data_IF_168024629261
#
_entry.id   IF_168024629261
#
_cell.length_a   1.000
_cell.length_b   1.000
_cell.length_c   1.000
_cell.angle_alpha   90.00
_cell.angle_beta   90.00
_cell.angle_gamma   90.00
#
_symmetry.space_group_name_H-M   'P 1'
#
loop_
_entity.id
_entity.type
_entity.pdbx_description
1 polymer ?
#
# COMPACT_ATOMS: atom_id res chain seq x y z
N UNK A 1 62.86 -4.40 29.51
CA UNK A 1 62.74 -5.41 29.62
C UNK A 1 61.35 -5.51 29.78
N UNK A 2 60.77 -6.76 29.01
CA UNK A 2 59.38 -7.16 29.17
C UNK A 2 58.23 -6.38 28.16
N UNK A 3 57.80 -6.08 26.93
CA UNK A 3 56.91 -5.77 25.91
C UNK A 3 56.44 -7.06 26.00
N UNK A 4 54.99 -6.52 26.58
CA UNK A 4 53.90 -7.65 26.24
C UNK A 4 52.63 -6.80 25.24
N UNK A 5 52.89 -7.76 24.15
CA UNK A 5 52.32 -7.43 22.63
C UNK A 5 50.87 -8.02 23.13
N UNK A 6 49.49 -7.00 23.04
CA UNK A 6 48.29 -7.34 22.93
C UNK A 6 47.96 -7.81 21.60
N UNK A 7 47.47 -9.19 21.03
CA UNK A 7 47.18 -9.10 20.17
C UNK A 7 45.27 -8.98 20.08
N UNK A 8 44.93 -7.93 19.26
CA UNK A 8 43.60 -7.58 19.02
C UNK A 8 42.83 -8.37 18.08
N UNK A 9 42.04 -9.46 18.08
CA UNK A 9 41.68 -10.44 17.20
C UNK A 9 40.37 -9.45 16.61
N UNK A 10 40.62 -8.76 15.09
CA UNK A 10 39.09 -8.52 14.93
C UNK A 10 38.56 -9.39 14.19
N UNK A 11 37.37 -9.87 14.56
CA UNK A 11 36.30 -10.69 13.91
C UNK A 11 35.71 -9.96 12.73
N UNK A 12 35.92 -9.89 11.61
CA UNK A 12 35.12 -9.89 9.97
C UNK A 12 33.90 -10.18 9.84
N UNK A 13 32.66 -9.69 10.35
CA UNK A 13 31.53 -10.49 10.17
C UNK A 13 31.16 -10.03 8.50
N UNK A 14 31.74 -11.25 7.45
CA UNK A 14 31.12 -10.70 6.43
C UNK A 14 29.65 -10.93 6.19
N UNK A 15 28.91 -9.96 6.10
CA UNK A 15 27.48 -9.83 5.89
C UNK A 15 27.46 -10.13 4.01
N UNK A 16 27.09 -11.40 4.37
CA UNK A 16 27.29 -11.72 2.30
C UNK A 16 25.45 -11.28 2.23
N UNK A 17 24.97 -10.12 0.99
CA UNK A 17 24.03 -9.47 0.45
C UNK A 17 23.59 -10.44 -0.54
N UNK A 18 22.84 -11.40 -0.53
CA UNK A 18 22.07 -12.01 -1.61
C UNK A 18 20.89 -11.32 -2.03
N UNK A 19 21.46 -10.87 -3.04
CA UNK A 19 20.15 -9.89 -3.70
C UNK A 19 19.31 -11.12 -5.49
N UNK A 20 18.22 -11.37 -4.25
CA UNK A 20 17.17 -11.95 -5.56
C UNK A 20 15.55 -11.80 -5.12
N UNK A 21 15.35 -10.83 -6.03
CA UNK A 21 13.54 -10.55 -6.08
C UNK A 21 12.91 -10.54 -4.69
N UNK A 22 12.92 -9.16 -4.24
CA UNK A 22 11.87 -8.42 -3.10
C UNK A 22 10.61 -9.02 -3.52
N UNK A 23 9.90 -9.63 -2.77
CA UNK A 23 8.57 -9.73 -2.58
C UNK A 23 7.88 -10.61 -1.09
N UNK A 24 8.91 -11.73 -0.84
CA UNK A 24 8.40 -12.84 0.23
C UNK A 24 9.56 -13.53 1.37
N UNK A 25 10.70 -12.58 1.17
CA UNK A 25 11.53 -12.99 2.45
C UNK A 25 11.58 -13.15 3.40
N UNK A 26 10.43 -12.17 3.87
CA UNK A 26 10.57 -12.04 5.67
C UNK A 26 10.24 -13.29 6.25
N UNK A 27 9.96 -14.54 5.91
CA UNK A 27 9.24 -15.72 6.48
C UNK A 27 10.09 -17.29 6.29
N UNK A 28 11.47 -17.09 5.69
CA UNK A 28 12.05 -18.12 5.58
C UNK A 28 13.48 -18.28 6.48
N UNK A 29 13.34 -17.57 7.61
CA UNK A 29 14.76 -18.55 7.69
C UNK A 29 14.26 -19.00 9.55
N UNK A 30 14.04 -20.45 9.19
CA UNK A 30 15.04 -21.14 10.18
C UNK A 30 14.86 -22.68 9.36
N UNK A 31 16.05 -22.67 10.21
CA UNK A 31 16.58 -24.70 9.71
C UNK A 31 17.32 -24.80 8.51
N UNK A 32 18.97 -25.02 8.89
CA UNK A 32 19.39 -25.87 7.64
C UNK A 32 19.56 -27.22 8.34
N UNK A 33 19.45 -27.70 7.59
CA UNK A 33 20.47 -29.42 7.59
C UNK A 33 21.17 -29.76 6.04
N UNK A 34 22.58 -29.57 6.26
CA UNK A 34 23.12 -30.36 5.24
C UNK A 34 22.35 -31.95 5.08
N UNK A 35 22.23 -32.45 3.36
CA UNK A 35 22.34 -33.39 3.12
C UNK A 35 22.71 -33.77 1.55
N UNK A 36 23.84 -34.05 0.82
CA UNK A 36 24.15 -34.80 -0.15
C UNK A 36 23.48 -35.19 -0.98
N UNK A 37 24.02 -34.83 -2.61
CA UNK A 37 23.65 -34.84 -3.77
C UNK A 37 23.33 -36.43 -3.96
N UNK A 38 21.64 -37.04 -4.41
CA UNK A 38 21.48 -37.66 -5.53
C UNK A 38 20.57 -37.44 -6.52
N UNK A 39 20.72 -37.71 -7.89
CA UNK A 39 20.28 -38.20 -8.56
C UNK A 39 18.88 -37.37 -8.94
N UNK A 40 18.68 -36.49 -9.87
CA UNK A 40 17.71 -35.93 -10.52
C UNK A 40 16.79 -37.23 -11.45
N UNK A 41 15.45 -37.43 -11.08
CA UNK A 41 14.36 -38.15 -11.48
C UNK A 41 13.29 -37.26 -11.08
N UNK A 42 13.00 -36.59 -12.40
CA UNK A 42 11.82 -35.40 -12.73
C UNK A 42 10.57 -36.18 -12.02
N UNK A 43 9.91 -36.13 -10.75
CA UNK A 43 9.09 -36.54 -9.62
C UNK A 43 7.78 -35.71 -10.66
N UNK A 44 6.90 -36.32 -11.40
CA UNK A 44 5.73 -36.21 -11.99
C UNK A 44 4.67 -35.17 -10.90
N UNK A 45 4.40 -34.02 -11.16
CA UNK A 45 4.41 -33.40 -10.25
C UNK A 45 2.95 -33.76 -9.90
N UNK A 46 2.34 -33.95 -8.43
CA UNK A 46 0.82 -35.03 -8.62
C UNK A 46 -0.02 -33.86 -8.02
N UNK A 47 -0.89 -33.36 -9.14
CA UNK A 47 -1.92 -32.76 -9.00
C UNK A 47 -2.99 -32.76 -7.72
N UNK A 48 -2.63 -33.19 -6.99
CA UNK A 48 -3.54 -33.24 -5.62
C UNK A 48 -2.95 -32.26 -4.79
N UNK A 49 -1.42 -31.98 -4.53
CA UNK A 49 -0.98 -31.43 -3.50
C UNK A 49 -1.14 -29.70 -3.75
N UNK A 50 -1.36 -29.46 -5.14
CA UNK A 50 -1.87 -28.33 -5.28
C UNK A 50 -3.59 -27.68 -5.01
N UNK A 51 -4.12 -28.27 -4.54
CA UNK A 51 -5.55 -28.34 -4.27
C UNK A 51 -5.64 -28.37 -2.68
N UNK A 52 -4.54 -28.81 -1.86
CA UNK A 52 -4.76 -28.58 -0.67
C UNK A 52 -4.39 -27.04 -0.10
N UNK A 53 -5.51 -26.36 0.81
CA UNK A 53 -4.71 -25.15 1.29
C UNK A 53 -4.86 -24.87 2.63
N UNK A 54 -3.72 -24.67 3.36
CA UNK A 54 -3.72 -24.90 4.69
C UNK A 54 -3.24 -22.99 5.20
N UNK A 55 -3.96 -23.40 6.61
CA UNK A 55 -3.78 -21.46 7.06
C UNK A 55 -2.98 -21.19 8.28
N UNK A 56 -2.06 -20.53 8.29
CA UNK A 56 -0.96 -20.35 9.59
C UNK A 56 -1.49 -19.38 10.07
N UNK A 57 -1.68 -19.00 11.51
CA UNK A 57 -1.70 -18.40 12.17
C UNK A 57 -0.42 -17.34 12.26
N UNK A 58 -0.36 -15.89 12.18
CA UNK A 58 0.67 -15.37 12.65
C UNK A 58 -0.09 -13.97 13.26
N UNK A 59 1.14 -13.60 14.22
CA UNK A 59 1.12 -12.15 15.05
C UNK A 59 1.74 -11.02 14.72
N UNK A 60 1.45 -9.87 14.99
CA UNK A 60 2.29 -8.34 14.94
C UNK A 60 2.28 -7.95 13.59
N UNK A 61 1.22 -7.63 13.01
CA UNK A 61 -0.25 -7.72 13.51
C UNK A 61 -0.81 -9.14 13.33
N UNK A 62 -2.38 -9.43 14.08
CA UNK A 62 -2.84 -10.59 13.88
C UNK A 62 -3.23 -10.87 11.94
N UNK A 63 -2.63 -11.88 11.98
CA UNK A 63 -3.30 -12.07 10.59
C UNK A 63 -3.17 -13.93 10.17
N UNK A 64 -3.69 -14.69 9.17
CA UNK A 64 -3.90 -15.99 8.88
C UNK A 64 -3.10 -15.59 7.62
N UNK A 65 -1.96 -16.60 7.11
CA UNK A 65 -1.38 -16.97 5.72
C UNK A 65 -1.84 -18.14 5.09
N UNK A 66 -2.55 -17.57 4.26
CA UNK A 66 -3.22 -19.24 3.31
C UNK A 66 -1.77 -19.83 2.30
N UNK A 67 -1.27 -20.98 2.53
CA UNK A 67 -0.39 -21.45 1.61
C UNK A 67 -1.06 -22.96 1.05
N UNK A 68 -0.71 -23.35 -0.03
CA UNK A 68 -0.98 -24.61 -0.75
C UNK A 68 -0.21 -25.49 -0.42
N UNK A 69 -0.33 -26.90 -0.87
CA UNK A 69 0.41 -28.29 -0.48
C UNK A 69 1.80 -28.17 -0.52
N UNK A 70 2.13 -27.37 -1.67
CA UNK A 70 3.76 -26.85 -1.40
C UNK A 70 4.54 -26.15 -0.88
N UNK A 71 3.92 -25.54 0.21
CA UNK A 71 3.69 -24.70 0.93
C UNK A 71 4.45 -23.41 0.27
N UNK A 72 3.90 -22.64 -0.76
CA UNK A 72 3.96 -21.32 -1.36
C UNK A 72 2.81 -20.70 -0.93
N UNK A 73 3.11 -19.35 -0.63
CA UNK A 73 2.46 -18.71 0.03
C UNK A 73 1.12 -17.97 -0.65
N UNK A 74 -0.27 -17.87 -0.97
CA UNK A 74 -0.81 -17.85 -1.79
C UNK A 74 -1.98 -16.21 -1.40
N UNK A 75 -2.02 -16.43 -0.28
CA UNK A 75 -2.47 -14.75 0.47
C UNK A 75 -2.08 -14.92 1.84
N UNK A 76 -2.56 -13.10 2.17
CA UNK A 76 -2.21 -13.12 3.74
C UNK A 76 -3.29 -11.92 3.74
N UNK A 77 -4.02 -12.44 4.92
CA UNK A 77 -5.49 -11.89 5.56
C UNK A 77 -4.80 -11.39 6.93
N UNK A 78 -5.83 -10.23 7.05
CA UNK A 78 -5.34 -9.58 8.21
C UNK A 78 -6.82 -9.17 8.77
N UNK A 79 -6.57 -9.72 10.51
CA UNK A 79 -7.80 -9.78 11.00
C UNK A 79 -8.27 -7.68 11.07
N UNK A 80 -9.73 -8.03 11.38
CA UNK A 80 -10.31 -6.28 10.83
C UNK A 80 -10.43 -5.93 9.24
N UNK A 81 -9.69 -6.22 8.85
CA UNK A 81 -9.19 -5.51 7.49
C UNK A 81 -9.93 -6.26 6.26
N UNK A 82 -10.22 -5.45 5.35
CA UNK A 82 -10.94 -5.99 3.76
C UNK A 82 -10.19 -6.05 3.00
N UNK A 83 -8.57 -5.16 3.21
CA UNK A 83 -7.49 -5.63 1.77
C UNK A 83 -6.82 -6.76 2.24
N UNK A 84 -6.80 -7.56 1.26
CA UNK A 84 -5.83 -9.10 1.30
C UNK A 84 -5.08 -8.90 -0.01
N UNK A 85 -3.49 -9.51 0.66
CA UNK A 85 -2.95 -9.61 -0.09
C UNK A 85 -2.88 -10.94 -0.94
N UNK A 86 -3.01 -11.18 -1.84
CA UNK A 86 -2.87 -12.34 -2.88
C UNK A 86 -1.56 -12.02 -4.02
N UNK A 87 -1.24 -13.95 -3.45
CA UNK A 87 0.25 -13.93 -4.37
C UNK A 87 -0.36 -14.03 -6.00
N UNK A 88 0.78 -13.19 -6.54
CA UNK A 88 -0.21 -13.57 -8.15
C UNK A 88 1.49 -13.56 -9.34
N UNK A 89 1.04 -13.31 -10.41
CA UNK A 89 2.00 -13.18 -11.16
C UNK A 89 3.00 -11.50 -10.64
N UNK A 90 4.35 -11.97 -11.44
CA UNK A 90 5.04 -10.89 -11.15
C UNK A 90 4.85 -9.47 -12.46
N UNK A 91 4.79 -8.22 -11.21
CA UNK A 91 4.68 -7.31 -12.23
C UNK A 91 5.67 -6.18 -12.14
N UNK A 92 5.71 -5.06 -12.97
CA UNK A 92 6.59 -4.00 -12.58
C UNK A 92 5.82 -2.53 -12.74
N UNK A 93 6.31 -1.61 -11.36
CA UNK A 93 5.49 -0.14 -11.54
C UNK A 93 6.97 0.41 -12.14
N UNK A 94 6.88 1.32 -12.56
CA UNK A 94 7.32 2.62 -13.13
C UNK A 94 6.94 3.94 -12.76
N UNK A 95 7.80 4.86 -12.92
CA UNK A 95 7.00 6.11 -13.02
C UNK A 95 8.80 7.01 -13.66
N UNK A 96 8.66 6.93 -15.22
CA UNK A 96 10.14 7.50 -15.59
C UNK A 96 10.44 8.82 -15.52
N UNK A 97 9.39 10.00 -15.54
CA UNK A 97 9.02 10.94 -15.62
C UNK A 97 9.77 11.46 -14.14
N UNK A 98 9.66 11.15 -13.15
CA UNK A 98 9.58 11.01 -11.56
C UNK A 98 10.91 10.36 -10.72
N UNK A 99 11.38 9.44 -11.30
CA UNK A 99 11.94 8.43 -11.14
C UNK A 99 12.89 7.26 -11.22
N UNK A 100 13.89 6.73 -10.98
CA UNK A 100 14.57 5.51 -11.76
C UNK A 100 14.20 4.48 -11.14
N UNK A 101 13.79 4.34 -10.20
CA UNK A 101 13.02 3.59 -9.05
C UNK A 101 11.75 2.62 -10.05
N UNK A 102 11.88 1.30 -10.07
CA UNK A 102 11.30 0.41 -9.90
C UNK A 102 10.63 -0.60 -8.93
N UNK A 103 9.13 -0.88 -9.15
CA UNK A 103 8.58 -1.68 -8.07
C UNK A 103 8.33 -3.10 -8.52
N UNK A 104 8.98 -4.37 -8.45
CA UNK A 104 8.55 -5.39 -8.59
C UNK A 104 8.23 -5.94 -7.67
N UNK A 105 6.97 -6.54 -8.11
CA UNK A 105 6.26 -7.34 -7.15
C UNK A 105 5.12 -8.40 -7.51
N UNK A 106 4.75 -9.57 -6.84
CA UNK A 106 3.89 -10.54 -7.14
C UNK A 106 2.66 -10.01 -5.86
N UNK A 107 2.57 -9.36 -5.16
CA UNK A 107 1.32 -8.67 -4.48
C UNK A 107 0.25 -7.85 -5.44
N UNK A 108 -0.90 -8.48 -5.16
CA UNK A 108 -2.01 -8.10 -5.73
C UNK A 108 -2.69 -7.83 -4.31
N UNK A 109 -3.74 -6.93 -4.84
CA UNK A 109 -4.09 -5.89 -3.14
C UNK A 109 -5.92 -6.12 -3.49
N UNK A 110 -6.53 -7.24 -3.31
CA UNK A 110 -7.67 -7.43 -3.25
C UNK A 110 -9.15 -6.86 -2.10
N UNK A 111 -9.95 -6.64 -2.46
CA UNK A 111 -10.81 -6.46 -1.06
C UNK A 111 -11.74 -7.42 -1.04
N UNK A 112 -12.10 -7.91 0.57
CA UNK A 112 -13.17 -9.10 0.73
C UNK A 112 -14.22 -8.54 1.34
N UNK A 113 -15.27 -9.41 0.80
CA UNK A 113 -16.41 -8.78 0.32
C UNK A 113 -17.04 -7.98 2.33
N UNK A 114 -15.80 -8.70 2.98
CA UNK A 114 -16.21 -7.84 4.76
C UNK A 114 -14.95 -8.14 5.40
N UNK A 115 -14.54 -7.79 6.47
CA UNK A 115 -13.11 -7.68 7.33
C UNK A 115 -13.50 -8.89 7.54
N UNK A 116 -11.85 -9.46 7.88
CA UNK A 116 -11.43 -10.94 7.82
C UNK A 116 -11.36 -11.17 9.34
N UNK A 117 -12.10 -12.04 9.83
CA UNK A 117 -11.68 -12.67 11.20
C UNK A 117 -11.05 -14.11 11.19
N UNK A 118 -10.18 -14.19 12.22
CA UNK A 118 -9.65 -15.80 12.19
C UNK A 118 -11.00 -16.62 12.01
N UNK A 119 -10.75 -17.96 11.18
CA UNK A 119 -11.60 -18.86 11.25
C UNK A 119 -12.46 -17.93 9.91
N UNK A 120 -12.55 -16.88 9.12
CA UNK A 120 -13.39 -17.26 7.43
C UNK A 120 -13.14 -17.76 7.09
N UNK A 121 -12.00 -18.72 7.00
CA UNK A 121 -11.78 -19.54 5.60
C UNK A 121 -12.80 -20.98 5.74
N UNK A 122 -13.90 -20.58 6.46
CA UNK A 122 -15.18 -21.50 6.53
C UNK A 122 -16.11 -21.08 6.58
N UNK A 123 -16.28 -19.50 6.25
CA UNK A 123 -17.38 -18.60 5.89
C UNK A 123 -17.95 -18.99 4.73
N UNK A 124 -19.32 -18.82 4.57
CA UNK A 124 -19.61 -19.70 2.96
C UNK A 124 -19.77 -18.10 2.00
N UNK A 125 -19.08 -17.39 1.90
CA UNK A 125 -18.47 -16.82 0.83
C UNK A 125 -17.20 -16.43 0.77
N UNK A 126 -16.78 -17.08 1.47
CA UNK A 126 -14.98 -17.23 1.19
C UNK A 126 -14.22 -18.13 0.59
N UNK A 127 -14.71 -19.12 0.14
CA UNK A 127 -14.24 -20.06 -1.00
C UNK A 127 -14.38 -19.77 -2.59
N UNK A 128 -15.18 -18.91 -2.79
CA UNK A 128 -15.59 -18.15 -4.32
C UNK A 128 -15.07 -17.30 -4.20
N UNK A 129 -15.56 -16.39 -3.17
CA UNK A 129 -14.77 -15.27 -3.71
C UNK A 129 -12.68 -15.27 -3.42
N UNK A 130 -12.66 -16.40 -2.34
CA UNK A 130 -10.90 -16.46 -2.89
C UNK A 130 -10.54 -17.08 -3.95
N UNK A 131 -11.16 -17.86 -4.77
CA UNK A 131 -10.89 -18.46 -6.12
C UNK A 131 -10.98 -17.77 -7.19
N UNK A 132 -11.47 -16.75 -7.09
CA UNK A 132 -11.80 -15.32 -7.81
C UNK A 132 -10.67 -14.32 -7.78
N UNK A 133 -10.53 -14.05 -6.69
CA UNK A 133 -9.77 -13.06 -6.12
C UNK A 133 -8.17 -13.53 -6.66
N UNK A 134 -7.72 -14.78 -6.41
CA UNK A 134 -6.48 -15.34 -6.79
C UNK A 134 -6.58 -15.39 -8.64
N UNK A 135 -7.75 -16.11 -9.18
CA UNK A 135 -7.55 -15.25 -10.63
C UNK A 135 -7.69 -14.48 -11.21
N UNK A 136 -8.57 -13.57 -10.65
CA UNK A 136 -8.95 -12.10 -11.21
C UNK A 136 -7.25 -11.40 -11.21
N UNK A 137 -7.56 -10.93 -12.75
CA UNK A 137 -6.17 -9.73 -13.11
C UNK A 137 -6.53 -8.31 -13.96
N UNK A 138 -7.87 -8.34 -13.68
CA UNK A 138 -8.12 -6.62 -12.97
C UNK A 138 -7.21 -5.61 -12.44
N UNK A 139 -7.35 -4.74 -12.53
CA UNK A 139 -6.77 -3.46 -11.80
C UNK A 139 -7.12 -3.71 -10.39
N UNK A 140 -6.11 -4.34 -9.93
CA UNK A 140 -6.42 -3.97 -8.33
C UNK A 140 -5.57 -2.56 -7.80
N UNK A 141 -5.85 -2.44 -5.91
CA UNK A 141 -5.02 -1.05 -5.71
C UNK A 141 -3.77 -0.62 -5.87
N UNK A 142 -2.76 -1.76 -6.13
CA UNK A 142 -1.61 -0.46 -6.48
C UNK A 142 -1.69 -0.49 -8.37
N UNK A 143 -2.28 -1.23 -9.34
CA UNK A 143 -2.37 -1.13 -10.11
C UNK A 143 -3.49 0.38 -10.37
N UNK A 144 -4.61 0.42 -9.82
CA UNK A 144 -5.63 1.37 -9.95
C UNK A 144 -4.56 2.82 -9.59
N UNK A 145 -3.71 2.60 -8.17
CA UNK A 145 -2.67 3.92 -7.63
C UNK A 145 -2.31 4.79 -8.75
N UNK A 146 -1.33 3.58 -9.74
CA UNK A 146 -0.60 4.07 -10.74
C UNK A 146 -1.58 4.71 -11.93
N UNK A 147 -2.74 4.34 -12.00
CA UNK A 147 -3.81 4.95 -13.23
C UNK A 147 -3.72 6.73 -13.01
N UNK A 148 -3.06 7.71 -12.21
CA UNK A 148 -3.46 8.49 -11.82
C UNK A 148 -2.04 9.28 -11.73
N UNK A 149 -0.63 8.84 -12.30
CA UNK A 149 0.44 9.55 -12.76
C UNK A 149 0.44 10.02 -13.66
N UNK A 150 1.22 11.17 -14.07
CA UNK A 150 1.67 11.81 -14.27
C UNK A 150 1.46 11.62 -16.12
N UNK A 151 0.86 12.17 -16.95
CA UNK A 151 0.64 11.50 -18.30
C UNK A 151 0.33 10.00 -18.06
N UNK A 152 -0.69 9.66 -17.41
CA UNK A 152 -1.46 8.40 -17.29
C UNK A 152 -2.26 8.66 -18.37
N UNK A 153 -3.02 7.73 -19.68
CA UNK A 153 -4.13 8.34 -20.36
C UNK A 153 -5.29 8.20 -19.25
N UNK A 154 -6.13 8.83 -19.87
CA UNK A 154 -6.98 9.15 -19.41
C UNK A 154 -8.12 8.20 -19.84
N UNK A 155 -9.02 7.52 -19.54
CA UNK A 155 -10.79 7.08 -19.83
C UNK A 155 -11.91 7.43 -19.09
N UNK A 156 -12.76 7.26 -19.56
CA UNK A 156 -13.85 7.48 -19.34
C UNK A 156 -15.07 6.57 -19.21
N UNK A 157 -15.91 6.01 -18.66
CA UNK A 157 -17.15 5.38 -18.38
C UNK A 157 -18.24 5.36 -19.42
N UNK A 158 -18.83 4.45 -19.76
CA UNK A 158 -20.03 4.61 -21.17
C UNK A 158 -20.84 5.88 -20.42
N UNK A 159 -20.73 7.26 -19.84
CA UNK A 159 -21.46 8.46 -19.47
C UNK A 159 -20.24 9.64 -19.29
N UNK A 160 -19.39 9.28 -19.91
CA UNK A 160 -18.27 9.82 -20.21
C UNK A 160 -17.82 10.76 -18.90
N UNK A 161 -18.10 9.93 -17.69
CA UNK A 161 -16.75 10.40 -16.85
C UNK A 161 -15.66 9.87 -16.40
N UNK A 162 -14.66 10.58 -16.61
CA UNK A 162 -13.10 10.46 -16.37
C UNK A 162 -12.70 9.76 -15.05
N UNK A 163 -12.89 8.39 -15.12
CA UNK A 163 -12.52 7.92 -14.07
C UNK A 163 -11.23 7.20 -14.07
N UNK A 164 -10.02 7.47 -14.75
CA UNK A 164 -8.81 7.38 -14.93
C UNK A 164 -7.93 8.37 -15.85
N UNK A 165 -6.65 8.14 -15.51
CA UNK A 165 -5.65 9.36 -15.87
C UNK A 165 -4.74 10.25 -15.08
N UNK A 166 -4.30 10.74 -15.67
CA UNK A 166 -3.65 12.25 -14.79
C UNK A 166 -4.18 12.71 -13.96
N UNK A 167 -3.68 12.93 -13.13
CA UNK A 167 -4.35 13.62 -11.81
C UNK A 167 -3.48 14.96 -11.35
N UNK A 168 -4.00 16.14 -11.35
CA UNK A 168 -3.22 17.23 -10.67
C UNK A 168 -3.83 17.06 -9.24
N UNK A 169 -2.65 18.15 -8.44
CA UNK A 169 -3.35 17.74 -6.92
C UNK A 169 -4.01 19.09 -6.42
N UNK A 170 -4.38 20.25 -7.09
CA UNK A 170 -5.05 21.02 -7.05
C UNK A 170 -4.74 22.68 -7.71
N UNK A 171 -5.91 23.69 -8.01
CA UNK A 171 -5.58 24.93 -8.49
C UNK A 171 -4.55 25.46 -7.73
N UNK A 172 -4.03 26.03 -8.67
CA UNK A 172 -2.88 27.24 -8.15
C UNK A 172 -3.74 28.06 -7.39
N UNK A 173 -2.86 28.89 -6.17
CA UNK A 173 -3.02 29.74 -4.74
C UNK A 173 -3.14 30.93 -5.64
N UNK A 174 -3.89 31.81 -5.22
CA UNK A 174 -4.25 33.42 -6.00
C UNK A 174 -2.94 34.05 -5.70
N UNK A 175 -2.19 33.58 -4.79
CA UNK A 175 -0.49 34.09 -4.46
C UNK A 175 0.35 33.99 -5.91
N UNK A 176 -0.35 33.26 -6.55
CA UNK A 176 0.65 32.09 -7.85
C UNK A 176 2.13 31.49 -7.46
N UNK A 177 1.61 31.06 -5.90
CA UNK A 177 2.91 29.83 -5.38
C UNK A 177 1.97 29.07 -4.41
N UNK A 178 1.93 27.81 -4.91
CA UNK A 178 1.53 26.73 -4.40
C UNK A 178 0.35 26.36 -4.64
N UNK A 179 -0.35 25.30 -4.11
CA UNK A 179 -1.83 24.60 -5.09
C UNK A 179 -2.73 24.46 -3.65
N UNK A 180 -3.98 24.95 -3.96
CA UNK A 180 -4.77 24.82 -3.17
C UNK A 180 -5.41 23.34 -2.81
N UNK A 181 -6.03 22.86 -1.49
CA UNK A 181 -5.78 21.44 -1.54
C UNK A 181 -7.32 21.78 -0.97
N UNK A 182 -7.51 20.37 -0.65
CA UNK A 182 -9.01 20.13 -0.41
C UNK A 182 -10.14 19.51 -1.71
N UNK A 183 -9.51 18.96 -2.78
CA UNK A 183 -9.74 18.27 -4.18
C UNK A 183 -9.88 17.16 -3.80
N UNK A 184 -11.41 16.50 -3.25
CA UNK A 184 -11.84 15.24 -3.40
C UNK A 184 -12.04 13.89 -4.60
N UNK A 185 -12.17 13.19 -4.62
CA UNK A 185 -12.50 11.87 -5.84
C UNK A 185 -13.55 12.70 -7.04
N UNK A 186 -14.96 13.41 -6.03
CA UNK A 186 -16.06 14.10 -7.25
C UNK A 186 -14.99 15.12 -7.45
N UNK A 187 -14.75 15.99 -7.25
CA UNK A 187 -13.90 16.70 -7.75
C UNK A 187 -13.17 16.28 -9.21
N UNK A 188 -12.06 15.06 -9.04
CA UNK A 188 -11.41 14.52 -9.78
C UNK A 188 -12.10 14.18 -11.10
N UNK A 189 -13.56 14.05 -10.55
CA UNK A 189 -14.55 12.75 -11.42
C UNK A 189 -15.13 13.91 -12.13
N UNK A 190 -15.49 15.30 -11.90
CA UNK A 190 -16.38 16.35 -11.89
C UNK A 190 -17.50 16.39 -12.05
N UNK A 191 -18.36 15.23 -11.09
CA UNK A 191 -19.53 14.84 -10.75
C UNK A 191 -20.37 15.21 -9.54
N UNK A 192 -21.44 15.55 -9.38
CA UNK A 192 -22.46 15.16 -8.11
C UNK A 192 -22.28 14.12 -7.35
N UNK A 193 -21.92 14.46 -6.08
CA UNK A 193 -21.62 13.16 -5.14
C UNK A 193 -22.92 13.47 -4.16
N UNK A 194 -23.41 12.12 -3.66
CA UNK A 194 -24.27 12.28 -2.48
C UNK A 194 -23.88 11.23 -1.11
N UNK A 195 -23.23 11.57 -0.22
CA UNK A 195 -22.80 11.21 0.64
C UNK A 195 -23.86 10.37 1.66
N UNK A 196 -23.90 9.23 1.98
CA UNK A 196 -24.80 8.94 3.39
C UNK A 196 -25.29 9.85 4.09
N UNK A 197 -26.62 10.24 4.25
CA UNK A 197 -27.08 11.38 5.50
C UNK A 197 -26.88 12.64 5.25
N UNK A 198 -25.98 12.92 4.24
CA UNK A 198 -25.73 14.35 3.80
C UNK A 198 -26.76 14.84 2.54
N UNK A 199 -26.49 16.16 1.84
CA UNK A 199 -27.24 16.97 0.78
C UNK A 199 -26.01 16.45 0.14
N UNK A 200 -26.38 16.31 -1.69
CA UNK A 200 -25.59 16.34 -2.85
C UNK A 200 -24.51 17.46 -2.67
N UNK A 201 -22.98 16.81 -2.51
CA UNK A 201 -22.12 18.06 -2.73
C UNK A 201 -21.59 18.37 -4.19
N UNK A 202 -21.38 19.28 -4.58
CA UNK A 202 -21.16 19.73 -5.82
C UNK A 202 -19.58 19.73 -6.30
N UNK A 203 -19.23 19.30 -7.60
CA UNK A 203 -17.62 19.16 -7.42
C UNK A 203 -17.71 20.87 -8.20
N UNK A 204 -16.21 20.91 -7.70
CA UNK A 204 -15.86 22.64 -7.58
C UNK A 204 -15.35 22.37 -9.05
N UNK A 205 -15.57 23.50 -9.88
CA UNK A 205 -15.21 23.48 -11.61
C UNK A 205 -13.35 23.54 -11.48
N UNK A 206 -12.98 24.18 -10.80
CA UNK A 206 -11.55 24.79 -10.69
C UNK A 206 -10.59 23.78 -10.61
N UNK A 207 -11.44 22.81 -10.22
CA UNK A 207 -11.04 21.13 -9.35
C UNK A 207 -10.79 19.80 -10.33
N UNK A 208 -11.41 20.31 -10.97
CA UNK A 208 -11.73 19.18 -12.27
C UNK A 208 -10.16 18.55 -13.03
N UNK A 209 -10.01 17.35 -12.29
CA UNK A 209 -8.91 16.30 -12.45
C UNK A 209 -8.32 16.28 -11.62
N UNK A 210 -8.82 17.06 -10.58
CA UNK A 210 -7.68 17.01 -9.20
C UNK A 210 -8.21 16.13 -7.83
N UNK A 211 -6.66 15.74 -7.47
CA UNK A 211 -6.88 15.39 -5.39
C UNK A 211 -5.94 15.73 -5.37
N UNK A 212 -6.71 15.99 -3.56
CA UNK A 212 -5.12 16.09 -2.81
C UNK A 212 -4.90 14.50 -2.26
N UNK A 213 -4.10 14.44 -0.87
CA UNK A 213 -3.64 13.63 -0.60
C UNK A 213 -4.42 12.42 -0.04
N UNK A 214 -5.64 13.08 0.56
CA UNK A 214 -6.95 12.17 1.19
C UNK A 214 -7.99 11.73 0.27
N UNK A 215 -7.75 13.07 -0.94
CA UNK A 215 -8.60 12.80 -1.92
C UNK A 215 -7.82 11.54 -3.08
N UNK A 216 -6.88 11.38 -3.28
CA UNK A 216 -6.78 10.42 -3.63
C UNK A 216 -6.74 9.02 -2.94
N UNK A 217 -6.59 8.51 -1.76
CA UNK A 217 -6.53 7.85 -1.55
C UNK A 217 -8.59 7.37 -1.99
N UNK A 218 -9.42 8.19 -1.14
CA UNK A 218 -10.11 8.31 -1.43
C UNK A 218 -11.20 7.70 -2.67
N UNK A 219 -10.30 8.71 -4.05
CA UNK A 219 -10.43 7.94 -4.94
C UNK A 219 -9.83 6.35 -5.55
N UNK A 220 -9.09 5.84 -5.03
CA UNK A 220 -8.19 4.35 -5.35
C UNK A 220 -9.37 3.92 -4.78
N UNK A 221 -9.43 4.02 -3.36
CA UNK A 221 -9.85 2.72 -2.79
C UNK A 221 -11.80 2.93 -2.40
N UNK A 222 -11.97 4.19 -1.90
CA UNK A 222 -13.56 4.75 -2.26
C UNK A 222 -14.30 4.52 -3.24
N UNK A 223 -14.04 4.89 -4.56
CA UNK A 223 -14.40 5.65 -5.43
C UNK A 223 -14.46 4.10 -6.51
N UNK A 224 -13.21 3.69 -6.42
CA UNK A 224 -12.86 2.45 -7.59
C UNK A 224 -12.73 1.38 -7.01
N UNK A 225 -12.62 0.82 -5.53
CA UNK A 225 -12.45 -0.36 -5.15
C UNK A 225 -13.47 -0.66 -4.16
N UNK A 226 -14.86 0.44 -4.06
CA UNK A 226 -15.85 0.39 -2.97
C UNK A 226 -16.21 0.34 -1.91
N UNK A 227 -14.45 0.76 -1.05
CA UNK A 227 -15.23 1.39 0.42
C UNK A 227 -15.88 2.20 0.44
N UNK A 228 -17.04 2.49 1.56
CA UNK A 228 -17.92 3.32 1.62
C UNK A 228 -17.02 4.55 1.99
N UNK A 229 -17.75 5.89 1.92
CA UNK A 229 -16.92 7.00 1.84
C UNK A 229 -18.19 8.11 2.60
N UNK A 230 -17.44 8.65 3.48
CA UNK A 230 -17.68 10.11 4.42
C UNK A 230 -17.84 11.21 3.84
N UNK A 231 -19.04 12.07 4.33
CA UNK A 231 -19.11 13.53 3.47
C UNK A 231 -18.07 14.61 4.97
N UNK A 232 -17.81 14.09 6.17
CA UNK A 232 -17.30 14.35 7.47
C UNK A 232 -15.85 13.85 7.67
N UNK A 233 -15.44 14.37 8.84
CA UNK A 233 -13.83 13.61 9.21
C UNK A 233 -14.83 12.88 10.45
N UNK A 234 -15.98 13.11 10.89
CA UNK A 234 -16.48 11.81 11.96
C UNK A 234 -16.36 10.38 11.50
N UNK A 235 -16.26 9.96 12.92
CA UNK A 235 -16.24 8.41 13.05
C UNK A 235 -17.49 7.99 11.78
N UNK A 236 -17.14 6.95 11.20
CA UNK A 236 -17.74 5.85 10.79
C UNK A 236 -17.88 4.55 9.67
N UNK A 237 -18.90 4.01 9.12
CA UNK A 237 -18.41 2.78 8.31
C UNK A 237 -17.73 2.90 7.13
N UNK A 238 -16.82 3.98 6.80
CA UNK A 238 -15.99 4.27 5.66
C UNK A 238 -15.32 5.29 5.83
N UNK A 239 -14.72 5.74 4.70
CA UNK A 239 -13.40 6.80 4.62
C UNK A 239 -13.68 8.01 5.35
N UNK A 240 -13.43 8.40 6.07
CA UNK A 240 -13.30 10.33 6.63
C UNK A 240 -12.58 10.95 5.18
N UNK A 241 -13.01 12.54 5.36
CA UNK A 241 -12.67 13.40 4.75
C UNK A 241 -10.66 13.88 4.18
N UNK A 242 -10.45 13.68 5.77
CA UNK A 242 -9.31 13.73 5.85
C UNK A 242 -8.02 13.19 6.37
N UNK A 243 -6.70 13.38 6.09
CA UNK A 243 -5.83 12.61 6.30
C UNK A 243 -5.74 11.77 7.85
N UNK A 244 -5.36 12.76 8.72
CA UNK A 244 -5.84 12.56 10.30
C UNK A 244 -7.42 11.71 10.34
N UNK A 245 -7.97 12.19 10.05
CA UNK A 245 -9.42 11.28 10.29
C UNK A 245 -9.61 9.80 9.70
N UNK A 246 -8.55 9.56 8.47
CA UNK A 246 -9.11 8.08 8.07
C UNK A 246 -7.57 8.11 8.62
N UNK A 247 -6.51 8.20 9.15
CA UNK A 247 -5.44 7.44 10.80
C UNK A 247 -6.01 7.34 11.67
N UNK A 248 -7.09 7.90 12.25
CA UNK A 248 -7.63 7.84 13.68
C UNK A 248 -8.68 6.85 13.79
N UNK A 249 -9.78 7.04 12.49
CA UNK A 249 -11.10 6.56 12.56
C UNK A 249 -11.25 5.83 11.75
N UNK A 250 -10.44 5.78 10.35
CA UNK A 250 -10.63 4.95 9.05
C UNK A 250 -10.95 3.44 9.30
N UNK A 251 -12.16 3.43 8.74
CA UNK A 251 -12.42 1.40 8.71
C UNK A 251 -11.07 1.11 8.73
N UNK A 252 -11.18 -0.69 8.86
CA UNK A 252 -9.45 -1.52 9.35
C UNK A 252 -8.86 -1.42 10.25
N UNK A 253 -7.61 -1.58 10.29
CA UNK A 253 -6.71 -2.00 11.38
C UNK A 253 -5.46 -0.77 11.81
N UNK A 254 -5.38 -0.48 12.63
CA UNK A 254 -4.22 0.41 13.42
C UNK A 254 -2.90 -0.50 13.16
N UNK A 255 -2.00 -0.64 12.37
CA UNK A 255 -1.02 -0.95 12.22
C UNK A 255 0.19 -0.25 13.15
N UNK A 256 0.27 0.85 12.83
CA UNK A 256 1.36 1.57 13.15
C UNK A 256 0.76 2.59 14.41
N UNK A 257 0.28 3.05 15.62
CA UNK A 257 0.14 3.60 16.18
C UNK A 257 0.60 5.59 15.83
N UNK A 258 0.03 6.65 16.08
CA UNK A 258 0.64 7.87 16.48
C UNK A 258 1.01 8.12 17.90
N UNK A 259 2.40 7.73 17.96
CA UNK A 259 3.23 8.54 18.85
C UNK A 259 3.68 9.81 18.67
N UNK A 260 3.61 10.17 17.98
CA UNK A 260 3.80 11.48 17.59
C UNK A 260 5.70 11.74 17.51
N UNK A 261 5.99 10.46 16.97
CA UNK A 261 7.35 10.21 16.72
C UNK A 261 7.57 9.74 15.66
N UNK A 262 8.66 9.46 14.64
CA UNK A 262 8.81 8.87 13.85
C UNK A 262 8.37 7.22 13.94
N UNK A 263 7.89 6.76 12.74
CA UNK A 263 7.53 5.67 12.77
C UNK A 263 8.77 4.81 11.90
N UNK A 264 9.17 3.28 12.91
CA UNK A 264 10.07 2.73 11.54
C UNK A 264 9.52 0.85 12.13
N UNK A 265 8.43 0.85 12.08
CA UNK A 265 7.79 -0.50 12.22
C UNK A 265 7.45 -1.16 10.78
N UNK A 266 8.65 -1.02 10.04
CA UNK A 266 8.12 -0.91 8.65
C UNK A 266 7.73 -2.52 7.61
N UNK A 267 9.19 -3.45 8.88
CA UNK A 267 8.10 -5.14 9.28
C UNK A 267 6.38 -5.06 9.02
N UNK A 268 5.74 -4.33 9.77
CA UNK A 268 4.24 -4.34 9.63
C UNK A 268 3.25 -4.31 8.65
N UNK A 269 4.26 -3.59 7.60
CA UNK A 269 3.71 -3.14 6.64
C UNK A 269 3.49 -4.23 5.56
N UNK A 270 2.26 -4.43 4.01
CA UNK A 270 2.56 -4.64 3.26
C UNK A 270 1.93 -3.70 2.25
N UNK A 271 2.22 -3.81 0.77
CA UNK A 271 1.55 -3.56 -0.48
C UNK A 271 0.25 -3.24 -0.42
N UNK A 272 -0.15 -1.44 -0.24
CA UNK A 272 -1.88 -1.63 -0.21
C UNK A 272 -1.68 -0.82 1.36
N UNK A 273 -1.01 -1.19 2.19
CA UNK A 273 -1.24 -0.45 3.67
C UNK A 273 -1.15 1.28 3.52
N UNK A 274 -2.22 2.17 4.30
CA UNK A 274 -2.06 3.55 4.42
C UNK A 274 -0.92 4.20 5.26
N UNK A 275 -0.19 4.72 5.12
CA UNK A 275 1.03 5.75 5.71
C UNK A 275 0.33 6.84 5.94
N UNK A 276 0.63 7.43 6.78
CA UNK A 276 0.39 8.83 6.99
C UNK A 276 1.43 9.61 7.87
N UNK A 277 1.52 10.55 7.77
CA UNK A 277 3.12 11.71 8.19
C UNK A 277 2.63 13.16 8.65
N UNK A 278 3.20 13.59 9.18
CA UNK A 278 3.28 15.13 9.69
C UNK A 278 3.97 15.79 9.44
N UNK A 279 3.87 16.37 8.19
CA UNK A 279 4.84 17.17 7.65
C UNK A 279 4.84 19.29 7.46
N UNK A 280 4.00 19.66 8.01
CA UNK A 280 3.52 20.73 7.98
C UNK A 280 3.84 21.09 9.78
N UNK A 281 4.41 22.52 9.94
CA UNK A 281 4.47 22.97 11.18
C UNK A 281 2.74 23.57 11.62
N UNK A 282 2.62 23.05 12.11
CA UNK A 282 1.32 22.87 12.77
C UNK A 282 0.69 22.22 13.91
N UNK A 283 -0.28 22.39 15.12
CA UNK A 283 -0.78 21.57 16.00
C UNK A 283 -1.16 20.08 15.49
N UNK A 284 0.09 19.42 15.84
CA UNK A 284 0.42 17.63 15.95
C UNK A 284 -0.67 16.80 15.33
N UNK A 285 -0.58 17.13 13.95
CA UNK A 285 -1.87 16.87 13.54
C UNK A 285 -1.40 16.14 12.42
N UNK A 286 -1.59 14.64 11.49
CA UNK A 286 -1.19 13.81 10.12
C UNK A 286 -2.11 14.63 9.40
N UNK A 287 -1.39 15.22 8.36
CA UNK A 287 -1.43 16.84 7.41
C UNK A 287 -1.41 15.97 5.91
N UNK A 288 -0.73 15.09 6.07
CA UNK A 288 -0.76 14.28 4.82
C UNK A 288 -0.35 12.30 4.74
N UNK A 289 -1.14 11.72 3.54
CA UNK A 289 -1.13 10.27 3.57
C UNK A 289 -0.80 9.83 1.98
N UNK A 290 -0.28 8.52 2.41
CA UNK A 290 -0.01 7.93 0.75
C UNK A 290 -0.45 6.53 0.99
N UNK A 291 -0.34 5.78 0.15
CA UNK A 291 -0.21 4.35 -0.05
C UNK A 291 0.74 3.86 -0.48
N UNK A 292 1.26 2.67 0.66
CA UNK A 292 2.18 1.92 0.88
C UNK A 292 2.83 0.85 -0.45
N UNK A 293 3.72 0.79 -1.43
CA UNK A 293 3.75 0.06 -2.55
C UNK A 293 4.39 -1.17 -2.79
N UNK A 294 5.68 -1.38 -1.60
CA UNK A 294 6.40 -2.51 -1.13
C UNK A 294 8.00 -2.21 -1.03
N UNK A 295 8.68 -2.81 -1.37
CA UNK A 295 10.26 -2.13 -1.82
C UNK A 295 10.27 -2.27 -3.07
N UNK A 296 10.80 -1.11 -3.30
CA UNK A 296 11.73 -0.83 -5.25
C UNK A 296 13.09 -1.97 -4.99
N UNK A 297 13.34 -1.56 -6.05
CA UNK A 297 14.80 -2.30 -6.77
C UNK A 297 15.58 -2.33 -5.99
N UNK A 298 16.16 -1.15 -5.49
CA UNK A 298 17.09 -0.88 -4.17
C UNK A 298 17.05 -1.22 -3.21
N UNK A 299 15.73 -2.01 -2.68
CA UNK A 299 15.16 -2.62 -1.68
C UNK A 299 14.66 -1.22 -0.28
N UNK A 300 14.25 0.27 -0.95
CA UNK A 300 13.61 0.87 -0.41
C UNK A 300 12.22 0.53 -0.34
N UNK A 301 11.49 1.43 1.19
CA UNK A 301 9.96 1.27 1.77
C UNK A 301 9.71 2.07 0.82
N UNK A 302 9.01 2.51 -0.26
CA UNK A 302 8.18 3.10 -0.98
C UNK A 302 6.64 3.21 -1.17
N UNK A 303 6.08 4.69 -0.73
CA UNK A 303 4.83 4.83 -1.32
C UNK A 303 5.05 5.54 -2.40
N UNK A 304 3.19 5.95 -2.81
CA UNK A 304 2.23 6.82 -4.01
C UNK A 304 1.67 7.50 -2.92
N UNK A 305 1.68 9.18 -3.31
CA UNK A 305 0.99 9.91 -2.63
C UNK A 305 0.77 11.42 -3.74
N UNK A 306 -0.49 11.94 -3.68
CA UNK A 306 -0.67 13.00 -4.42
C UNK A 306 -0.16 14.17 -4.02
N UNK A 307 0.83 15.03 -4.13
CA UNK A 307 1.38 16.01 -3.51
C UNK A 307 1.32 17.14 -4.61
N UNK A 308 1.50 18.73 -3.35
CA UNK A 308 1.35 19.95 -4.08
C UNK A 308 2.72 20.18 -4.78
N UNK A 309 3.91 19.56 -4.75
CA UNK A 309 4.68 20.65 -5.69
C UNK A 309 5.07 19.85 -6.56
N UNK A 310 4.86 18.69 -6.76
CA UNK A 310 4.59 17.97 -8.47
C UNK A 310 3.58 18.07 -9.09
N UNK A 311 2.49 18.34 -8.55
CA UNK A 311 0.95 18.57 -8.45
C UNK A 311 0.23 17.23 -9.03
N UNK A 312 0.51 16.20 -8.70
CA UNK A 312 -0.17 15.50 -8.28
C UNK A 312 0.00 13.99 -7.38
N UNK A 313 -0.52 12.75 -7.66
CA UNK A 313 0.29 11.38 -7.34
C UNK A 313 1.14 11.44 -7.84
N UNK A 314 2.16 10.96 -7.30
CA UNK A 314 3.62 10.33 -7.43
C UNK A 314 4.39 9.31 -6.24
N UNK A 315 5.08 8.53 -7.01
CA UNK A 315 5.72 7.48 -6.25
C UNK A 315 7.38 7.94 -6.47
N UNK A 316 7.65 8.82 -7.02
CA UNK A 316 8.58 9.16 -7.53
C UNK A 316 9.54 10.14 -6.50
N UNK A 317 10.81 10.96 -6.88
CA UNK A 317 11.58 11.79 -5.79
C UNK A 317 11.47 13.07 -6.03
N UNK A 318 10.87 14.03 -6.85
CA UNK A 318 10.37 15.68 -6.80
C UNK A 318 9.42 15.62 -5.51
N UNK A 319 10.18 16.88 -4.96
CA UNK A 319 9.10 17.68 -3.93
C UNK A 319 9.65 16.63 -2.72
N UNK A 320 10.49 15.84 -2.86
CA UNK A 320 10.77 14.69 -1.64
C UNK A 320 10.78 13.50 -2.15
N UNK A 321 11.75 12.61 -1.17
CA UNK A 321 11.41 11.26 -2.17
C UNK A 321 10.77 10.59 -1.55
N UNK A 322 10.44 9.57 -2.43
CA UNK A 322 8.60 8.66 -1.74
C UNK A 322 8.94 7.43 -0.84
N UNK A 323 9.97 7.51 0.00
CA UNK A 323 11.07 6.67 1.19
C UNK A 323 10.65 7.03 2.50
N UNK A 324 10.14 5.66 2.90
CA UNK A 324 9.77 5.87 4.38
C UNK A 324 11.48 5.63 5.88
N UNK A 325 12.03 5.02 4.57
CA UNK A 325 13.36 4.91 5.41
C UNK A 325 14.75 5.40 4.97
N UNK A 326 14.75 6.75 4.25
CA UNK A 326 16.38 7.05 4.00
C UNK A 326 16.15 8.33 4.61
N UNK A 327 16.00 8.67 5.59
CA UNK A 327 16.11 9.43 6.42
C UNK A 327 15.37 10.88 6.46
N UNK A 328 14.85 11.06 5.15
CA UNK A 328 14.53 12.00 4.03
C UNK A 328 13.24 13.01 4.73
N UNK A 329 12.64 13.72 4.05
CA UNK A 329 11.46 14.33 3.93
C UNK A 329 10.30 13.88 4.72
N UNK A 330 9.70 13.08 3.89
CA UNK A 330 8.95 11.99 4.13
C UNK A 330 9.32 10.68 5.28
N UNK A 331 10.13 10.29 5.01
CA UNK A 331 10.94 9.05 6.43
C UNK A 331 10.95 9.54 7.77
N UNK A 332 11.41 11.11 7.79
CA UNK A 332 11.18 11.49 9.28
C UNK A 332 9.75 12.36 9.47
N UNK A 333 9.16 12.60 8.65
CA UNK A 333 7.43 12.54 8.93
C UNK A 333 6.89 11.72 9.20
N UNK A 334 7.11 10.49 8.56
CA UNK A 334 5.93 9.32 8.88
C UNK A 334 5.50 9.01 10.47
N UNK A 335 4.23 8.90 10.63
CA UNK A 335 4.12 8.63 12.24
C UNK A 335 2.75 7.37 12.57
N UNK A 336 2.51 7.34 11.35
CA UNK A 336 1.20 5.73 11.36
C UNK A 336 0.82 5.10 10.14
N UNK A 337 0.15 3.87 10.20
CA UNK A 337 -0.19 3.28 9.19
C UNK A 337 -1.34 2.73 10.04
N UNK A 338 -2.22 2.53 8.74
CA UNK A 338 -3.63 1.62 8.30
C UNK A 338 -4.00 0.33 7.41
N UNK A 339 -4.37 -0.48 7.58
CA UNK A 339 -4.84 -1.24 6.86
C UNK A 339 -6.09 -1.51 6.40
N UNK A 340 -6.74 -1.44 5.34
CA UNK A 340 -8.03 -1.17 5.38
C UNK A 340 -8.82 -2.66 5.18
#
# INVERSE_FOLDING_TARGET
MGTRTIAVTVAAILVAAALVGGGIWYFTRAEGRDTTETADTARAEDPDQTATISYQRLTGPDRTMARDGRGAVLAVFTDGARTVLVNGPNRTFREPKATTAAINTQAWIRLAPEPWHQGDERAIWFAPWFDQARADRTPDVLAIATDYLIDAPAEEDAKGVRFRGDASFGPVKSSGVGRKEQSDFYDYLGVPWTFPGAPTTQPAPDRYGAVDCSGFIRLVYGYRMGIPLLGTNEPGPGLPRRAYAIAESGPGVELVPNKRKRATAYGTLQPGDLVFFEIEDGPDQLDHAGIYLGLDDAGHHRFISSRERIDGPTFGDVGGTSLLDDGGHYSTAWRAARRL
#
